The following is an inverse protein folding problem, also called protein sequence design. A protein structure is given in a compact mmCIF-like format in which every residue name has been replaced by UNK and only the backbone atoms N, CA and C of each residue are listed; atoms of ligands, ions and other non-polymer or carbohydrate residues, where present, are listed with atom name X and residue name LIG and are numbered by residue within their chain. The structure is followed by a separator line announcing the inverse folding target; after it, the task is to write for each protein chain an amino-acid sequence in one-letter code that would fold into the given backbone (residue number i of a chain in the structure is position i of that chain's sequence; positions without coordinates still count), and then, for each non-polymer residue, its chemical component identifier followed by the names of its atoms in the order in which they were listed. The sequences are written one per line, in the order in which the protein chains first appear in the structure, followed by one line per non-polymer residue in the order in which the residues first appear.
data_IF_535902236713
#
_entry.id   IF_535902236713
#
_cell.length_a   1.000
_cell.length_b   1.000
_cell.length_c   1.000
_cell.angle_alpha   90.00
_cell.angle_beta   90.00
_cell.angle_gamma   90.00
#
_symmetry.space_group_name_H-M   'P 1'
#
loop_
_entity.id
_entity.type
_entity.pdbx_description
1 polymer ?
#
# COMPACT_ATOMS: atom_id res chain seq x y z
N UNK A 1 -11.73 17.27 35.72
CA UNK A 1 -11.96 16.22 34.37
C UNK A 1 -10.39 16.66 33.80
N UNK A 2 -9.38 15.69 33.95
CA UNK A 2 -8.42 16.39 33.05
C UNK A 2 -8.59 15.30 32.15
N UNK A 3 -8.18 15.80 30.98
CA UNK A 3 -7.96 15.51 29.54
C UNK A 3 -6.99 15.23 29.36
N UNK A 4 -6.65 13.72 29.23
CA UNK A 4 -5.85 13.10 28.78
C UNK A 4 -5.27 12.98 27.63
N UNK A 5 -4.26 14.09 26.92
CA UNK A 5 -4.36 13.84 25.65
C UNK A 5 -3.96 12.82 25.42
N UNK A 6 -4.27 12.26 24.60
CA UNK A 6 -3.68 10.72 23.92
C UNK A 6 -2.40 11.38 22.73
N UNK A 7 -1.16 10.93 23.13
CA UNK A 7 0.45 10.79 22.19
C UNK A 7 -0.47 10.58 20.71
N UNK A 8 -1.13 11.17 20.12
CA UNK A 8 -1.15 11.12 18.76
C UNK A 8 0.20 10.60 17.64
N UNK A 9 0.95 10.70 18.13
CA UNK A 9 2.47 9.99 17.69
C UNK A 9 2.22 8.62 17.92
N UNK A 10 1.77 8.16 18.75
CA UNK A 10 1.68 6.52 19.06
C UNK A 10 0.72 5.66 18.28
N UNK A 11 -0.04 6.65 17.95
CA UNK A 11 -0.71 5.88 16.20
C UNK A 11 -0.23 6.36 15.23
N UNK A 12 0.73 7.36 15.16
CA UNK A 12 0.91 7.25 13.97
C UNK A 12 2.55 6.87 13.32
N UNK A 13 3.62 6.40 14.18
CA UNK A 13 4.62 5.50 14.34
C UNK A 13 4.02 3.93 13.77
N UNK A 14 3.09 3.12 14.22
CA UNK A 14 2.89 1.78 13.44
C UNK A 14 2.13 2.45 11.97
N UNK A 15 1.83 3.31 11.80
CA UNK A 15 1.05 3.96 10.45
C UNK A 15 1.98 3.93 9.37
N UNK A 16 3.23 4.09 10.14
CA UNK A 16 4.25 4.46 8.67
C UNK A 16 5.03 3.35 8.44
N UNK A 17 5.41 2.33 9.70
CA UNK A 17 5.64 0.96 9.39
C UNK A 17 4.87 0.32 8.44
N UNK A 18 4.05 0.44 8.67
CA UNK A 18 2.73 -0.44 7.88
C UNK A 18 2.93 -0.17 6.63
N UNK A 19 2.58 1.15 5.98
CA UNK A 19 2.46 2.01 4.78
C UNK A 19 3.80 1.27 4.49
N UNK A 20 5.44 1.38 4.87
CA UNK A 20 6.74 1.12 4.23
C UNK A 20 6.48 -0.47 4.15
N UNK A 21 6.10 -1.16 4.42
CA UNK A 21 5.66 -2.61 4.40
C UNK A 21 4.97 -2.48 3.09
N UNK A 22 3.46 -2.18 2.89
CA UNK A 22 2.79 -2.23 2.03
C UNK A 22 3.59 -1.59 0.77
N UNK A 23 4.05 -0.70 0.73
CA UNK A 23 4.68 -0.06 -0.53
C UNK A 23 6.37 -0.73 -0.80
N UNK A 24 6.56 -1.45 -0.33
CA UNK A 24 7.54 -2.71 -0.40
C UNK A 24 7.10 -3.44 -1.58
N UNK A 25 5.92 -4.08 -1.23
CA UNK A 25 5.19 -4.73 -0.99
C UNK A 25 4.94 -4.75 -3.01
N UNK A 26 3.88 -3.62 -3.15
CA UNK A 26 3.61 -2.68 -4.05
C UNK A 26 4.74 -2.56 -5.40
N UNK A 27 5.53 -2.79 -4.74
CA UNK A 27 6.62 -2.12 -5.72
C UNK A 27 7.31 -3.91 -5.97
N UNK A 28 6.86 -5.02 -5.56
CA UNK A 28 6.97 -6.08 -6.08
C UNK A 28 6.15 -6.73 -7.13
N UNK A 29 5.11 -6.29 -6.87
CA UNK A 29 3.79 -6.82 -7.68
C UNK A 29 4.07 -6.03 -8.96
N UNK A 30 4.29 -4.65 -8.86
CA UNK A 30 4.56 -4.23 -9.89
C UNK A 30 5.40 -4.38 -11.27
N UNK A 31 6.83 -5.18 -10.23
CA UNK A 31 7.72 -5.88 -11.26
C UNK A 31 7.28 -6.73 -11.90
N UNK A 32 6.77 -7.79 -10.74
CA UNK A 32 5.76 -8.97 -11.62
C UNK A 32 4.92 -8.64 -12.39
N UNK A 33 3.84 -7.79 -12.39
CA UNK A 33 2.74 -7.27 -13.24
C UNK A 33 3.66 -6.85 -14.63
N UNK A 34 4.67 -6.05 -14.68
CA UNK A 34 5.82 -5.89 -15.66
C UNK A 34 6.16 -7.25 -16.56
N UNK A 35 6.28 -8.03 -16.02
CA UNK A 35 7.16 -8.79 -16.00
C UNK A 35 5.66 -9.67 -17.11
N UNK A 36 5.05 -10.42 -16.58
CA UNK A 36 4.12 -10.82 -17.09
C UNK A 36 2.86 -10.08 -18.60
N UNK A 37 2.91 -9.00 -18.15
CA UNK A 37 2.51 -8.12 -19.59
C UNK A 37 3.88 -8.27 -20.80
N UNK A 38 5.07 -8.41 -20.67
CA UNK A 38 6.02 -8.29 -22.08
C UNK A 38 6.38 -9.92 -21.92
N UNK A 39 5.77 -10.98 -21.31
CA UNK A 39 5.62 -12.17 -21.54
C UNK A 39 4.55 -12.33 -22.30
N UNK A 40 3.64 -11.65 -22.39
CA UNK A 40 1.85 -11.78 -22.74
C UNK A 40 1.30 -12.88 -21.90
N UNK A 41 1.64 -13.19 -20.49
CA UNK A 41 0.53 -13.92 -19.81
C UNK A 41 -0.44 -12.77 -19.46
N UNK A 42 -1.21 -12.40 -20.14
CA UNK A 42 -2.08 -11.40 -19.82
C UNK A 42 -3.42 -11.96 -18.47
N UNK A 43 -3.77 -13.48 -18.82
CA UNK A 43 -4.46 -13.88 -17.76
C UNK A 43 -3.55 -13.66 -16.34
N UNK A 44 -2.80 -13.65 -16.17
CA UNK A 44 -1.89 -14.00 -14.83
C UNK A 44 -1.40 -12.40 -14.41
N UNK A 45 -1.29 -11.55 -15.53
CA UNK A 45 -1.11 -10.32 -15.29
C UNK A 45 -2.34 -9.31 -14.84
N UNK A 46 -3.37 -10.05 -15.42
CA UNK A 46 -5.23 -9.44 -14.78
C UNK A 46 -5.34 -9.60 -13.53
N UNK A 47 -5.19 -10.83 -13.20
CA UNK A 47 -5.33 -11.08 -11.90
C UNK A 47 -4.35 -10.71 -10.94
N UNK A 48 -2.90 -10.36 -11.09
CA UNK A 48 -2.48 -9.16 -10.11
C UNK A 48 -1.96 -8.10 -10.61
N UNK A 49 -3.46 -7.67 -11.33
CA UNK A 49 -3.24 -6.10 -11.83
C UNK A 49 -4.65 -5.84 -10.15
N UNK A 50 -5.42 -6.64 -9.82
CA UNK A 50 -6.34 -7.03 -8.73
C UNK A 50 -5.59 -6.49 -7.34
N UNK A 51 -4.86 -7.23 -7.01
CA UNK A 51 -3.95 -7.11 -6.21
C UNK A 51 -2.83 -6.18 -6.06
N UNK A 52 -2.44 -5.84 -6.97
CA UNK A 52 -1.99 -4.22 -7.36
C UNK A 52 -3.50 -3.06 -6.40
N UNK A 53 -4.11 -2.90 -7.25
CA UNK A 53 -5.14 -2.21 -6.67
C UNK A 53 -5.43 -1.96 -5.07
N UNK A 54 -5.20 -3.31 -4.47
CA UNK A 54 -5.57 -3.00 -2.88
C UNK A 54 -4.51 -2.61 -2.13
N UNK A 55 -3.37 -2.59 -3.10
CA UNK A 55 -2.26 -2.25 -2.36
C UNK A 55 -2.67 -0.18 -2.76
N UNK A 56 -2.80 0.23 -3.82
CA UNK A 56 -2.95 1.21 -4.02
C UNK A 56 -4.17 2.19 -3.07
N UNK A 57 -5.51 1.41 -2.60
CA UNK A 57 -6.35 1.65 -2.43
C UNK A 57 -5.82 1.67 -0.70
N UNK A 58 -5.42 0.30 -0.05
CA UNK A 58 -4.56 0.68 1.53
C UNK A 58 -3.69 2.07 1.71
N UNK A 59 -2.61 2.05 0.67
CA UNK A 59 -1.86 3.03 0.96
C UNK A 59 -2.66 4.59 0.79
N UNK A 60 -2.62 4.99 0.11
CA UNK A 60 -3.69 6.17 -0.41
C UNK A 60 -5.01 6.22 0.91
N UNK A 61 -5.39 5.56 1.84
CA UNK A 61 -5.99 5.44 2.79
C UNK A 61 -5.30 5.75 4.20
N UNK A 62 -4.16 4.97 3.89
CA UNK A 62 -2.94 5.37 4.67
C UNK A 62 -2.69 6.32 4.98
N UNK A 63 -2.05 7.35 3.93
CA UNK A 63 -0.99 8.76 3.55
C UNK A 63 -2.36 10.01 3.95
N UNK A 64 -3.89 9.74 3.43
CA UNK A 64 -4.85 10.63 3.61
C UNK A 64 -4.31 11.65 3.16
N UNK A 65 -4.47 12.92 3.60
CA UNK A 65 -4.65 14.24 2.93
C UNK A 65 -3.08 14.48 2.56
N UNK A 66 -2.37 14.66 1.21
CA UNK A 66 -1.56 15.35 0.90
C UNK A 66 -1.61 16.38 -0.42
N UNK A 67 -2.80 16.95 0.08
CA UNK A 67 -2.88 18.26 -0.74
C UNK A 67 -2.78 19.38 0.17
#
# INVERSE_FOLDING_TARGET
MISQRLNVNKFIAPRREGLEMLHIQQIKLLRQWRKLQHSGQKEEAENLLVELFLTINAISGGLRTTG
#
